data_IF_992331828425
#
_entry.id   IF_992331828425
#
_cell.length_a   1.000
_cell.length_b   1.000
_cell.length_c   1.000
_cell.angle_alpha   90.00
_cell.angle_beta   90.00
_cell.angle_gamma   90.00
#
_symmetry.space_group_name_H-M   'P 1'
#
loop_
_entity.id
_entity.type
_entity.pdbx_description
1 polymer ?
#
# COMPACT_ATOMS: atom_id res chain seq x y z
N UNK A 1 7.40 37.01 6.68
CA UNK A 1 8.53 36.95 6.85
C UNK A 1 9.21 35.57 6.46
N UNK A 2 9.84 35.45 5.02
CA UNK A 2 10.20 34.12 4.35
C UNK A 2 10.99 33.73 5.46
N UNK A 3 10.42 32.57 6.69
CA UNK A 3 11.41 31.50 7.24
C UNK A 3 12.40 30.97 6.83
N UNK A 4 13.85 31.03 7.67
CA UNK A 4 15.00 30.06 6.72
C UNK A 4 14.47 28.98 6.32
N UNK A 5 15.43 28.64 5.06
CA UNK A 5 14.69 27.51 4.21
C UNK A 5 14.74 26.33 5.42
N UNK A 6 13.85 25.28 4.73
CA UNK A 6 14.24 24.35 5.73
C UNK A 6 14.38 22.86 4.68
N UNK A 7 15.55 22.60 4.76
CA UNK A 7 16.02 21.43 4.09
C UNK A 7 16.23 20.20 4.54
N UNK A 8 15.69 18.95 4.27
CA UNK A 8 15.51 17.29 5.08
C UNK A 8 14.17 17.06 4.34
N UNK A 9 13.66 15.91 5.38
CA UNK A 9 12.78 14.97 5.80
C UNK A 9 12.04 15.68 7.19
N UNK A 10 10.50 15.70 7.92
CA UNK A 10 10.35 16.17 8.38
C UNK A 10 9.24 15.09 9.00
N UNK A 11 9.50 14.85 9.88
CA UNK A 11 7.76 13.73 10.51
C UNK A 11 6.97 14.47 10.47
N UNK A 12 5.68 14.06 9.39
CA UNK A 12 4.37 14.16 9.62
C UNK A 12 3.62 13.27 9.85
N UNK A 13 2.01 13.72 10.39
CA UNK A 13 0.94 13.01 10.96
C UNK A 13 0.04 13.71 10.17
N UNK A 14 -0.73 13.19 8.99
CA UNK A 14 -1.74 13.54 8.49
C UNK A 14 -3.11 13.47 9.24
N UNK A 15 -3.30 14.96 9.05
CA UNK A 15 -4.16 15.23 9.79
C UNK A 15 -6.20 15.75 8.88
N UNK A 16 -5.87 16.13 7.75
CA UNK A 16 -6.66 15.81 6.88
C UNK A 16 -6.62 15.46 5.48
N UNK A 17 -6.57 14.66 4.57
CA UNK A 17 -6.90 14.12 2.98
C UNK A 17 -8.02 14.04 2.62
N UNK A 18 -8.95 14.51 2.78
CA UNK A 18 -10.32 15.82 2.09
C UNK A 18 -10.17 16.42 0.52
N UNK A 19 -8.95 16.25 0.00
CA UNK A 19 -8.59 17.56 -1.10
C UNK A 19 -9.49 17.55 -1.77
N UNK A 20 -9.83 19.37 -1.68
CA UNK A 20 -11.33 19.77 -2.59
C UNK A 20 -10.56 19.89 -4.17
N UNK A 21 -9.11 19.54 -4.25
CA UNK A 21 -8.83 19.42 -6.15
C UNK A 21 -8.49 18.30 -6.34
N UNK A 22 -8.84 16.94 -5.29
CA UNK A 22 -9.10 15.73 -6.14
C UNK A 22 -6.98 15.18 -6.37
N UNK A 23 -6.43 15.80 -6.57
CA UNK A 23 -4.68 16.08 -7.12
C UNK A 23 -3.93 15.12 -5.98
N UNK A 24 -4.51 14.24 -4.87
CA UNK A 24 -3.83 13.55 -3.70
C UNK A 24 -3.25 14.63 -2.88
N UNK A 25 -3.35 15.79 -2.64
CA UNK A 25 -2.82 16.49 -1.44
C UNK A 25 -3.17 16.21 0.45
N UNK A 26 -2.53 16.84 1.46
CA UNK A 26 -2.68 15.79 2.27
C UNK A 26 -1.94 17.58 3.22
N UNK A 27 -2.74 17.80 4.27
CA UNK A 27 -2.64 18.31 5.41
C UNK A 27 -1.98 17.97 6.60
N UNK A 28 -0.85 18.38 6.85
CA UNK A 28 -0.02 17.55 7.82
C UNK A 28 0.21 18.35 9.28
N UNK A 29 0.04 17.59 10.24
CA UNK A 29 0.77 18.12 11.59
C UNK A 29 1.92 17.91 11.36
N UNK A 30 3.47 19.17 11.79
CA UNK A 30 4.60 18.60 11.64
C UNK A 30 5.32 19.11 13.04
N UNK A 31 5.71 18.35 13.96
CA UNK A 31 5.93 18.87 15.33
C UNK A 31 6.94 19.27 15.60
N UNK A 32 8.13 19.09 14.87
CA UNK A 32 9.54 19.75 15.18
C UNK A 32 9.78 21.20 14.31
N UNK A 33 8.63 21.29 13.50
CA UNK A 33 8.10 22.71 13.00
C UNK A 33 7.18 23.87 13.74
N UNK A 34 7.67 24.24 14.98
CA UNK A 34 6.93 25.18 15.50
C UNK A 34 6.61 26.25 14.26
N UNK A 35 5.12 26.35 14.55
CA UNK A 35 4.45 27.19 13.35
C UNK A 35 4.41 26.51 12.12
N UNK A 36 4.74 25.55 11.91
CA UNK A 36 3.61 25.12 10.68
C UNK A 36 2.18 24.83 10.97
N UNK A 37 1.71 25.88 10.37
CA UNK A 37 0.30 26.17 10.35
C UNK A 37 -0.71 25.21 9.93
N UNK A 38 -1.33 24.34 10.40
CA UNK A 38 -2.27 23.22 10.09
C UNK A 38 -3.24 23.63 9.37
N UNK A 39 -2.76 23.65 7.65
CA UNK A 39 -3.97 24.37 6.76
C UNK A 39 -3.17 24.80 5.28
N UNK A 40 -1.92 24.22 5.11
CA UNK A 40 -1.31 24.16 3.61
C UNK A 40 -1.26 22.69 3.33
N UNK A 41 -1.70 22.55 2.06
CA UNK A 41 -1.90 20.91 1.10
C UNK A 41 -0.43 20.94 0.77
N UNK A 42 0.23 19.72 1.66
CA UNK A 42 1.25 18.97 0.95
C UNK A 42 1.29 18.18 -0.57
N UNK A 43 1.85 18.77 -1.11
CA UNK A 43 2.29 18.27 -2.85
C UNK A 43 2.40 16.29 -2.65
N UNK A 44 1.36 16.08 -3.09
CA UNK A 44 2.56 14.29 -3.22
C UNK A 44 3.47 14.25 -4.43
N UNK A 45 4.77 13.51 -3.63
CA UNK A 45 5.70 13.03 -4.51
C UNK A 45 5.20 11.57 -4.22
N UNK A 46 4.72 10.98 -5.52
CA UNK A 46 4.53 9.79 -6.01
C UNK A 46 5.52 9.06 -6.90
N UNK A 47 5.89 8.02 -6.58
CA UNK A 47 6.78 6.67 -7.63
C UNK A 47 6.40 7.39 -9.21
N UNK A 48 5.10 7.41 -10.08
CA UNK A 48 4.71 7.78 -11.19
C UNK A 48 3.84 8.93 -11.35
N UNK A 49 3.78 9.82 -12.05
CA UNK A 49 2.16 10.78 -12.43
C UNK A 49 2.52 11.00 -13.47
N UNK A 50 1.35 10.82 -14.33
CA UNK A 50 0.99 11.55 -15.65
C UNK A 50 -0.12 11.99 -16.19
N UNK A 51 -0.97 12.26 -17.49
CA UNK A 51 -1.95 11.84 -17.76
C UNK A 51 -2.37 10.56 -17.92
N UNK A 52 -3.52 10.67 -17.13
CA UNK A 52 -4.09 9.52 -17.16
C UNK A 52 -3.42 8.09 -16.81
N UNK A 53 -1.95 8.50 -15.94
CA UNK A 53 -1.22 7.09 -15.83
C UNK A 53 -0.56 7.67 -14.03
N UNK A 54 -0.34 6.52 -13.72
CA UNK A 54 0.54 6.91 -12.62
C UNK A 54 0.32 5.71 -11.20
N UNK A 55 0.92 6.25 -9.52
CA UNK A 55 0.57 5.43 -8.92
C UNK A 55 -0.42 6.27 -7.67
N UNK A 56 -1.33 6.37 -7.89
CA UNK A 56 -2.39 7.33 -6.82
C UNK A 56 -2.79 6.36 -5.64
N UNK A 57 -2.31 6.84 -4.25
CA UNK A 57 -2.68 7.11 -3.20
C UNK A 57 -2.67 7.76 -1.88
N UNK A 58 -3.64 7.50 -1.31
CA UNK A 58 -3.85 9.28 -0.40
C UNK A 58 -3.66 8.64 1.27
N UNK A 59 -2.81 8.76 1.71
CA UNK A 59 -2.47 8.82 2.96
C UNK A 59 -3.78 8.33 3.91
N UNK A 60 -4.17 8.02 4.94
CA UNK A 60 -5.22 7.57 5.56
C UNK A 60 -5.03 8.96 7.11
N UNK A 61 -6.30 9.49 7.42
CA UNK A 61 -5.93 10.48 8.60
C UNK A 61 -5.22 9.34 10.12
N UNK A 62 -4.12 10.30 10.69
CA UNK A 62 -3.35 9.68 12.03
C UNK A 62 -2.13 8.93 10.54
N UNK A 63 -2.09 8.78 9.76
CA UNK A 63 -0.64 8.03 9.42
C UNK A 63 0.33 8.78 8.99
N UNK A 64 1.65 8.17 9.49
CA UNK A 64 2.90 9.03 9.80
C UNK A 64 3.41 8.86 8.06
N UNK A 65 4.03 9.86 7.62
CA UNK A 65 4.39 10.67 6.34
C UNK A 65 5.54 11.64 6.51
N UNK A 66 6.84 11.53 5.82
CA UNK A 66 7.66 12.44 5.57
C UNK A 66 7.17 13.64 4.93
N UNK A 67 7.43 14.76 5.64
CA UNK A 67 7.23 16.63 4.92
C UNK A 67 8.74 16.63 4.02
N UNK A 68 8.84 16.75 3.05
CA UNK A 68 10.05 18.26 2.58
C UNK A 68 9.39 19.34 1.94
N UNK A 69 10.32 20.33 1.62
CA UNK A 69 9.80 21.45 1.05
C UNK A 69 10.20 21.93 -0.05
N UNK A 70 9.49 22.21 -1.40
CA UNK A 70 9.86 22.72 -2.74
C UNK A 70 11.27 24.01 -2.70
N UNK A 71 12.20 23.46 -2.85
CA UNK A 71 13.35 24.63 -2.64
C UNK A 71 13.36 24.78 -1.13
N UNK A 72 13.13 24.10 -0.39
CA UNK A 72 13.49 24.71 1.24
C UNK A 72 12.30 25.78 1.44
N UNK A 73 11.15 25.88 0.65
CA UNK A 73 10.29 26.45 1.01
C UNK A 73 9.00 26.78 1.74
N UNK A 74 8.85 26.51 3.41
CA UNK A 74 8.21 26.16 4.24
C UNK A 74 6.11 26.54 3.34
N UNK A 75 6.72 27.24 2.51
CA UNK A 75 5.08 27.62 1.93
C UNK A 75 4.64 26.66 1.07
N UNK A 76 5.74 26.04 0.53
CA UNK A 76 5.45 24.37 -0.40
C UNK A 76 5.50 23.40 0.17
N UNK A 77 4.60 22.75 1.11
CA UNK A 77 4.88 21.30 1.39
C UNK A 77 4.94 20.24 0.45
N UNK A 78 5.35 19.25 0.92
CA UNK A 78 5.58 18.07 -0.28
C UNK A 78 5.66 17.07 1.01
N UNK A 79 4.52 15.92 0.70
CA UNK A 79 4.76 14.79 1.03
C UNK A 79 5.40 13.84 0.33
N UNK A 80 6.43 12.86 1.20
CA UNK A 80 7.34 11.83 0.30
C UNK A 80 6.70 10.35 1.20
N UNK A 81 6.11 9.95 0.72
CA UNK A 81 6.31 8.44 1.08
C UNK A 81 5.40 8.42 2.45
N UNK A 82 5.52 7.39 3.22
CA UNK A 82 4.82 6.94 4.70
C UNK A 82 5.90 5.99 5.46
N UNK A 83 5.88 6.66 6.58
CA UNK A 83 6.15 4.98 7.36
C UNK A 83 5.49 4.31 8.49
N UNK A 84 5.85 3.73 8.93
CA UNK A 84 4.78 2.80 10.31
C UNK A 84 5.60 3.50 11.54
N UNK A 85 5.02 3.72 12.59
CA UNK A 85 5.68 4.12 13.38
C UNK A 85 5.59 2.80 14.69
N UNK A 86 4.43 2.01 14.18
CA UNK A 86 4.67 0.69 15.39
C UNK A 86 4.20 -0.39 14.40
N UNK A 87 4.48 -2.00 14.85
CA UNK A 87 4.38 -3.07 14.13
C UNK A 87 2.87 -3.26 13.89
N UNK A 88 1.66 -2.57 14.38
CA UNK A 88 0.71 -2.59 14.21
C UNK A 88 0.13 -1.93 12.88
N UNK A 89 0.70 -0.93 12.77
CA UNK A 89 0.09 -0.83 11.52
C UNK A 89 1.17 -1.06 9.98
N UNK A 90 1.61 -1.91 10.11
CA UNK A 90 2.58 -2.75 8.93
C UNK A 90 1.07 -3.72 8.31
N UNK A 91 1.01 -3.74 7.07
CA UNK A 91 -0.42 -4.53 6.73
C UNK A 91 -0.02 -6.03 6.67
N UNK A 92 -1.46 -6.54 7.70
CA UNK A 92 -1.45 -7.69 7.96
C UNK A 92 -0.87 -8.73 6.95
N UNK A 93 -1.38 -8.48 5.87
CA UNK A 93 -0.45 -9.37 4.88
C UNK A 93 0.87 -9.69 4.88
N UNK A 94 1.64 -8.63 5.46
CA UNK A 94 3.23 -8.62 5.11
C UNK A 94 3.41 -10.18 6.03
N UNK A 95 2.71 -9.71 7.37
CA UNK A 95 3.26 -11.31 7.77
C UNK A 95 3.14 -12.50 7.18
N UNK A 96 2.18 -12.47 6.58
CA UNK A 96 2.54 -14.41 5.53
C UNK A 96 3.72 -14.35 5.17
N UNK A 97 4.76 -13.23 5.29
CA UNK A 97 6.45 -13.64 4.55
C UNK A 97 7.02 -13.52 5.85
N UNK A 98 7.54 -14.62 6.18
CA UNK A 98 8.46 -14.85 7.27
C UNK A 98 9.74 -13.48 7.39
N UNK A 99 9.93 -13.07 8.34
CA UNK A 99 11.21 -12.30 8.78
C UNK A 99 12.36 -12.95 7.90
N UNK A 100 13.26 -12.03 7.10
CA UNK A 100 14.46 -12.81 6.37
C UNK A 100 14.38 -13.64 5.13
N UNK A 101 13.04 -14.08 4.52
CA UNK A 101 12.40 -13.91 3.21
C UNK A 101 11.92 -12.41 2.49
N UNK A 102 12.27 -12.72 1.30
CA UNK A 102 11.96 -11.51 0.58
C UNK A 102 10.61 -11.43 -0.01
N UNK A 103 9.54 -10.58 0.39
CA UNK A 103 8.55 -9.89 -0.07
C UNK A 103 8.17 -9.22 -0.16
N UNK A 104 6.63 -8.50 -1.57
CA UNK A 104 6.22 -7.18 -1.62
C UNK A 104 4.59 -7.50 -1.10
N UNK A 105 4.18 -6.37 -0.27
CA UNK A 105 2.61 -6.72 0.20
C UNK A 105 2.30 -4.69 -0.19
N UNK A 106 0.91 -5.02 -1.17
CA UNK A 106 0.24 -3.62 -1.05
C UNK A 106 -1.45 -4.14 -0.65
N UNK A 107 -1.49 -3.48 0.56
CA UNK A 107 -2.60 -3.51 1.25
C UNK A 107 -3.66 -2.35 1.79
N UNK A 108 -5.17 -2.50 1.00
CA UNK A 108 -5.74 -1.58 1.73
C UNK A 108 -6.38 -1.91 3.06
N UNK A 109 -6.92 -0.98 4.04
CA UNK A 109 -7.02 -1.07 5.79
C UNK A 109 -8.23 -2.48 5.77
N UNK A 110 -9.19 -2.60 4.33
CA UNK A 110 -9.81 -3.53 5.11
C UNK A 110 -9.19 -5.14 4.25
N UNK A 111 -7.90 -5.05 3.80
CA UNK A 111 -6.97 -6.63 3.70
C UNK A 111 -7.23 -6.74 2.32
N UNK A 112 -8.24 -6.11 1.61
CA UNK A 112 -7.84 -6.38 -0.43
C UNK A 112 -6.20 -5.93 -0.69
N UNK A 113 -5.57 -7.19 -0.93
CA UNK A 113 -3.85 -6.95 -1.21
C UNK A 113 -3.79 -7.78 -2.29
N UNK A 114 -1.95 -7.51 -2.61
CA UNK A 114 -1.42 -8.13 -3.40
C UNK A 114 -0.18 -8.30 -2.68
N UNK A 115 0.15 -9.70 -2.42
CA UNK A 115 1.38 -10.57 -2.08
C UNK A 115 2.22 -10.53 -3.13
N UNK A 116 3.65 -10.63 -3.07
CA UNK A 116 4.57 -11.02 -3.79
C UNK A 116 5.83 -11.87 -2.71
N UNK A 117 6.07 -12.70 -2.83
CA UNK A 117 6.53 -14.00 -1.84
C UNK A 117 7.98 -15.03 -2.36
N UNK A 118 8.68 -15.14 -1.61
CA UNK A 118 10.00 -15.76 -1.90
C UNK A 118 9.53 -16.89 -1.25
N UNK A 119 8.12 -17.38 -0.27
CA UNK A 119 8.41 -18.41 0.54
C UNK A 119 8.09 -19.33 -0.35
N UNK A 120 9.23 -20.68 0.25
CA UNK A 120 8.98 -22.02 -0.52
C UNK A 120 7.65 -22.54 -0.58
N UNK A 121 6.85 -23.45 -1.50
CA UNK A 121 5.74 -24.13 -1.21
C UNK A 121 4.31 -23.38 -1.53
N UNK A 122 3.32 -23.60 -0.93
CA UNK A 122 2.05 -23.57 -1.02
C UNK A 122 1.38 -21.86 -0.91
N UNK A 123 2.49 -21.41 0.16
CA UNK A 123 2.29 -20.29 0.66
C UNK A 123 2.72 -19.36 0.60
N UNK A 124 3.57 -19.21 -0.51
CA UNK A 124 4.92 -18.10 -1.31
C UNK A 124 4.15 -17.82 -2.54
N UNK A 125 4.93 -17.14 -3.96
CA UNK A 125 4.52 -16.62 -4.94
C UNK A 125 3.89 -15.50 -4.93
N UNK A 126 2.66 -15.79 -5.49
CA UNK A 126 2.07 -14.37 -5.57
C UNK A 126 0.05 -14.68 -5.41
N UNK A 127 -0.12 -14.12 -4.57
CA UNK A 127 -1.65 -13.89 -4.06
C UNK A 127 -2.03 -12.46 -4.18
N UNK A 128 -3.14 -12.43 -4.63
CA UNK A 128 -4.13 -11.47 -4.94
C UNK A 128 -5.82 -11.99 -3.79
N UNK A 129 -5.66 -10.98 -2.91
CA UNK A 129 -7.35 -11.32 -2.42
C UNK A 129 -7.95 -10.31 -1.62
N UNK A 130 -9.48 -10.26 -1.63
CA UNK A 130 -10.03 -9.55 -0.94
C UNK A 130 -10.54 -10.21 0.11
N UNK A 131 -11.20 -9.10 0.92
CA UNK A 131 -11.33 -9.14 2.43
C UNK A 131 -12.02 -9.98 2.83
N UNK A 132 -13.27 -10.69 1.54
CA UNK A 132 -14.01 -11.36 1.78
C UNK A 132 -13.68 -13.15 1.20
N UNK A 133 -12.63 -13.41 0.67
CA UNK A 133 -11.92 -14.79 0.54
C UNK A 133 -11.85 -15.03 -0.71
N UNK A 134 -12.22 -13.63 -1.68
CA UNK A 134 -12.22 -14.26 -3.01
C UNK A 134 -10.32 -13.75 -3.05
N UNK A 135 -9.79 -15.00 -3.95
CA UNK A 135 -8.09 -15.23 -4.41
C UNK A 135 -7.97 -15.40 -5.58
N UNK A 136 -6.91 -14.91 -6.30
CA UNK A 136 -5.58 -15.84 -7.05
C UNK A 136 -4.76 -16.35 -6.20
N UNK A 137 -4.13 -17.67 -6.20
CA UNK A 137 -2.83 -17.38 -6.02
C UNK A 137 -2.18 -18.66 -6.90
N UNK A 138 -1.03 -18.12 -6.94
CA UNK A 138 -0.01 -18.60 -7.81
C UNK A 138 1.32 -18.84 -6.70
N UNK A 139 1.63 -20.40 -7.02
CA UNK A 139 2.31 -20.91 -6.08
C UNK A 139 3.40 -22.18 -6.96
N UNK A 140 4.21 -22.72 -6.79
CA UNK A 140 5.03 -23.36 -6.87
C UNK A 140 4.61 -24.70 -6.91
N UNK A 141 3.51 -24.95 -6.24
CA UNK A 141 2.46 -25.90 -6.07
C UNK A 141 1.56 -25.42 -7.12
N UNK A 142 1.10 -24.95 -8.04
CA UNK A 142 0.26 -24.56 -8.68
C UNK A 142 -0.71 -23.37 -8.92
N UNK A 143 -1.81 -23.33 -8.93
CA UNK A 143 -2.55 -21.91 -9.14
C UNK A 143 -3.89 -22.01 -8.74
N UNK A 144 -4.49 -21.34 -7.75
CA UNK A 144 -5.67 -21.62 -7.66
C UNK A 144 -6.59 -19.96 -7.60
N UNK A 145 -8.02 -20.39 -8.21
CA UNK A 145 -8.63 -19.06 -8.19
C UNK A 145 -10.08 -19.60 -7.53
N UNK A 146 -9.65 -18.80 -6.44
CA UNK A 146 -11.31 -19.19 -5.54
C UNK A 146 -12.09 -17.62 -5.75
N UNK A 147 -13.98 -17.80 -5.08
CA UNK A 147 -14.73 -17.03 -5.17
C UNK A 147 -14.86 -16.72 -4.11
N UNK A 148 -14.31 -17.51 -3.12
CA UNK A 148 -14.65 -17.26 -1.56
C UNK A 148 -16.02 -18.14 -1.12
N UNK A 149 -17.28 -18.26 -1.95
CA UNK A 149 -18.20 -19.01 -1.83
C UNK A 149 -18.09 -19.97 -2.06
N UNK A 150 -17.17 -21.04 -2.27
CA UNK A 150 -17.45 -22.55 -3.28
C UNK A 150 -16.80 -22.44 -4.57
N UNK A 151 -17.15 -21.69 -5.30
CA UNK A 151 -16.46 -22.01 -6.47
C UNK A 151 -14.97 -22.09 -6.61
N UNK A 152 -14.62 -23.00 -7.28
CA UNK A 152 -12.69 -23.08 -7.13
C UNK A 152 -12.77 -23.65 -8.28
N UNK A 153 -11.11 -23.18 -9.03
CA UNK A 153 -10.45 -24.01 -10.03
C UNK A 153 -9.15 -23.84 -9.51
N UNK A 154 -8.25 -25.35 -9.21
CA UNK A 154 -7.43 -25.87 -9.18
C UNK A 154 -6.43 -26.24 -10.27
N UNK A 155 -5.55 -25.58 -10.14
CA UNK A 155 -4.55 -26.38 -11.17
C UNK A 155 -3.15 -26.69 -11.39
N UNK A 156 -3.17 -28.17 -10.79
CA UNK A 156 -1.59 -29.00 -10.16
C UNK A 156 -1.35 -30.15 -10.96
N UNK A 157 0.01 -29.61 -11.33
CA UNK A 157 0.84 -30.45 -12.22
C UNK A 157 0.33 -29.93 -14.11
N UNK A 158 -0.21 -31.30 -14.95
CA UNK A 158 -0.75 -31.11 -15.90
C UNK A 158 -2.76 -31.29 -15.35
N UNK A 159 -3.10 -31.42 -14.14
CA UNK A 159 -4.65 -31.80 -13.81
C UNK A 159 -5.53 -29.81 -13.42
N UNK A 160 -6.28 -29.77 -14.11
CA UNK A 160 -6.99 -28.62 -14.20
C UNK A 160 -8.67 -29.70 -13.35
N UNK A 161 -8.90 -29.56 -11.72
CA UNK A 161 -9.96 -29.37 -11.23
C UNK A 161 -10.89 -28.25 -10.77
N UNK A 162 -11.83 -28.44 -11.13
CA UNK A 162 -13.04 -27.18 -10.70
C UNK A 162 -14.08 -28.00 -9.78
N UNK A 163 -14.24 -27.04 -8.66
CA UNK A 163 -14.78 -26.92 -7.37
C UNK A 163 -14.93 -28.49 -6.82
N UNK A 164 -14.00 -28.96 -6.79
CA UNK A 164 -13.42 -29.95 -6.02
C UNK A 164 -13.78 -31.30 -6.53
N UNK A 165 -13.67 -31.52 -7.57
CA UNK A 165 -14.01 -33.04 -8.20
C UNK A 165 -15.20 -32.63 -8.92
N UNK A 166 -15.78 -31.24 -9.21
CA UNK A 166 -16.86 -31.89 -10.02
C UNK A 166 -17.00 -31.46 -11.43
N UNK A 167 -15.92 -31.34 -11.91
CA UNK A 167 -15.42 -31.52 -13.32
C UNK A 167 -13.09 -31.42 -13.23
N UNK A 168 -13.34 -32.69 -13.50
CA UNK A 168 -10.92 -32.98 -13.17
C UNK A 168 -10.65 -33.52 -14.96
N UNK A 169 -10.25 -32.67 -15.63
CA UNK A 169 -9.46 -32.98 -16.67
C UNK A 169 -7.71 -33.11 -16.12
N UNK A 170 -6.92 -34.32 -17.05
CA UNK A 170 -5.69 -34.53 -16.58
C UNK A 170 -4.96 -34.80 -17.80
#
# INVERSE_FOLDING_TARGET
MSSAPLFGKYRGTVANNVDPMQIGRVQVMVPDLAGFVPGTWAMPCVPAAGINTGFFTVPMIGAGVWIEFERGDPDYPIWVGGYWGTAAEVPLLAHAVPPGVTGFTIQTPLKNGLVISDVPGPTGGILIQTTTGAMISVSDVGIIISNGKGAVINMTGPSVDVNLGALTVV
#
